data_IF_993776728213
#
_entry.id   IF_993776728213
#
_cell.length_a   1.000
_cell.length_b   1.000
_cell.length_c   1.000
_cell.angle_alpha   90.00
_cell.angle_beta   90.00
_cell.angle_gamma   90.00
#
_symmetry.space_group_name_H-M   'P 1'
#
loop_
_entity.id
_entity.type
_entity.pdbx_description
1 polymer ?
#
# COMPACT_ATOMS: atom_id res chain seq x y z
N UNK A 1 33.75 23.44 -1.11
CA UNK A 1 32.59 21.89 -1.72
C UNK A 1 32.38 21.05 -0.91
N UNK A 2 31.17 21.10 -0.41
CA UNK A 2 30.78 19.86 0.52
C UNK A 2 30.37 18.60 0.08
N UNK A 3 30.94 17.49 -0.19
CA UNK A 3 30.66 16.18 0.32
C UNK A 3 29.42 15.69 0.01
N UNK A 4 29.75 14.46 -0.75
CA UNK A 4 28.81 13.39 -1.66
C UNK A 4 27.91 12.95 -0.83
N UNK A 5 27.56 13.13 0.65
CA UNK A 5 26.58 12.43 1.96
C UNK A 5 25.49 12.48 1.85
N UNK A 6 24.44 13.21 0.72
CA UNK A 6 22.72 12.73 0.88
C UNK A 6 22.36 12.40 -0.46
N UNK A 7 23.21 10.69 -0.95
CA UNK A 7 22.43 9.76 -2.21
C UNK A 7 22.11 8.68 -1.68
N UNK A 8 21.50 8.74 0.03
CA UNK A 8 21.17 7.45 -0.10
C UNK A 8 19.69 7.21 0.72
N UNK A 9 18.89 8.07 0.64
CA UNK A 9 17.30 8.20 1.31
C UNK A 9 16.67 7.83 -0.09
N UNK A 10 16.58 7.52 -1.51
CA UNK A 10 15.55 7.58 -2.27
C UNK A 10 15.61 6.35 -3.08
N UNK A 11 16.42 5.39 -2.78
CA UNK A 11 15.93 3.78 -3.28
C UNK A 11 14.91 2.46 -2.57
N UNK A 12 15.01 3.06 -1.46
CA UNK A 12 13.97 2.61 -0.51
C UNK A 12 12.56 1.96 -1.13
N UNK A 13 11.88 3.21 -1.95
CA UNK A 13 10.71 3.31 -1.83
C UNK A 13 10.40 2.70 -3.28
N UNK A 14 11.57 1.92 -3.73
CA UNK A 14 11.83 2.05 -5.69
C UNK A 14 10.73 0.85 -5.88
N UNK A 15 10.30 -0.17 -5.72
CA UNK A 15 9.58 -1.00 -6.00
C UNK A 15 8.37 -1.37 -4.67
N UNK A 16 7.26 -0.99 -4.65
CA UNK A 16 6.47 -1.72 -3.69
C UNK A 16 5.66 -2.88 -3.89
N UNK A 17 5.58 -3.17 -5.31
CA UNK A 17 4.93 -3.86 -6.00
C UNK A 17 6.11 -5.10 -6.20
N UNK A 18 5.97 -6.58 -6.43
CA UNK A 18 6.74 -7.64 -6.69
C UNK A 18 8.10 -7.91 -5.80
N UNK A 19 7.95 -7.15 -4.45
CA UNK A 19 9.15 -7.02 -3.64
C UNK A 19 7.81 -8.36 -2.14
N UNK A 20 9.01 -8.91 -1.56
CA UNK A 20 9.14 -9.41 -0.52
C UNK A 20 8.15 -9.42 0.53
N UNK A 21 7.25 -9.88 1.23
CA UNK A 21 6.25 -9.17 1.62
C UNK A 21 6.71 -9.08 3.33
N UNK A 22 7.59 -10.25 3.76
CA UNK A 22 8.85 -9.97 4.84
C UNK A 22 9.38 -8.75 5.43
N UNK A 23 10.43 -8.83 4.09
CA UNK A 23 11.62 -7.42 4.08
C UNK A 23 10.28 -6.17 3.91
N UNK A 24 9.23 -5.96 3.74
CA UNK A 24 8.07 -4.62 3.44
C UNK A 24 7.79 -4.62 4.48
N UNK A 25 7.36 -5.30 5.58
CA UNK A 25 7.09 -5.59 7.36
C UNK A 25 7.96 -4.90 7.87
N UNK A 26 9.31 -5.94 7.79
CA UNK A 26 11.10 -5.50 8.38
C UNK A 26 11.35 -3.87 8.50
N UNK A 27 10.83 -3.43 7.41
CA UNK A 27 11.13 -1.90 6.88
C UNK A 27 10.64 -0.76 7.93
N UNK A 28 9.56 -0.81 8.58
CA UNK A 28 8.49 -0.22 9.48
C UNK A 28 8.35 -1.12 10.87
N UNK A 29 9.32 -0.54 11.84
CA UNK A 29 9.29 -0.98 13.25
C UNK A 29 7.58 -0.89 13.54
N UNK A 30 7.25 -2.40 14.24
CA UNK A 30 5.81 -2.39 14.77
C UNK A 30 4.85 -2.51 13.94
N UNK A 31 5.18 -3.12 12.73
CA UNK A 31 4.05 -3.52 11.73
C UNK A 31 4.17 -4.86 11.28
N UNK A 32 2.77 -5.36 11.61
CA UNK A 32 2.65 -7.03 11.07
C UNK A 32 1.82 -6.71 9.89
N UNK A 33 1.58 -5.98 9.28
CA UNK A 33 0.98 -5.96 8.01
C UNK A 33 1.50 -4.81 6.83
N UNK A 34 1.87 -5.30 5.73
CA UNK A 34 2.52 -4.66 4.67
C UNK A 34 1.81 -3.33 4.25
N UNK A 35 2.23 -2.10 3.97
CA UNK A 35 2.07 -0.87 4.12
C UNK A 35 0.99 -0.64 2.63
N UNK A 36 1.23 -1.36 1.54
CA UNK A 36 0.31 -1.40 0.58
C UNK A 36 -1.42 -2.28 0.71
N UNK A 37 -0.71 -2.94 1.75
CA UNK A 37 -2.37 -3.76 2.51
C UNK A 37 -3.01 -2.77 3.48
N UNK A 38 -2.26 -2.34 4.47
CA UNK A 38 -2.83 -1.49 5.50
C UNK A 38 -3.64 -0.17 4.69
N UNK A 39 -2.83 0.46 3.75
CA UNK A 39 -3.48 1.80 2.61
C UNK A 39 -4.99 1.23 2.26
N UNK A 40 -4.80 0.25 1.65
CA UNK A 40 -5.82 -0.25 1.07
C UNK A 40 -6.96 -0.70 1.79
N UNK A 41 -7.00 -1.42 3.10
CA UNK A 41 -8.20 -1.74 3.74
C UNK A 41 -8.72 -0.39 4.43
N UNK A 42 -7.58 0.73 4.84
CA UNK A 42 -8.27 1.66 5.16
C UNK A 42 -8.86 3.07 4.07
N UNK A 43 -8.98 2.86 3.23
CA UNK A 43 -9.48 3.21 2.03
C UNK A 43 -10.50 2.47 2.20
N UNK A 44 -10.56 1.42 1.97
CA UNK A 44 -11.96 0.70 1.79
C UNK A 44 -13.13 0.55 2.76
N UNK A 45 -11.98 0.33 3.86
CA UNK A 45 -13.13 0.56 5.32
C UNK A 45 -13.94 2.30 5.37
N UNK A 46 -13.40 3.55 5.00
CA UNK A 46 -14.00 4.52 4.82
C UNK A 46 -14.71 4.57 4.27
N UNK A 47 -15.08 3.77 2.67
CA UNK A 47 -15.80 3.66 1.47
C UNK A 47 -17.31 2.96 2.29
N UNK A 48 -16.75 2.49 3.51
CA UNK A 48 -18.39 1.15 3.77
C UNK A 48 -18.76 2.16 4.47
N UNK A 49 -18.28 3.26 5.56
CA UNK A 49 -18.87 4.45 6.36
C UNK A 49 -19.15 5.50 5.81
N UNK A 50 -18.44 6.19 4.94
CA UNK A 50 -19.27 7.26 4.17
C UNK A 50 -21.06 7.28 3.46
N UNK A 51 -21.92 8.00 4.10
CA UNK A 51 -22.61 8.38 3.14
C UNK A 51 -22.27 9.18 2.33
N UNK A 52 -22.75 8.73 1.01
CA UNK A 52 -22.50 9.07 -0.26
C UNK A 52 -22.43 10.71 -0.48
N UNK A 53 -21.65 11.64 -0.27
CA UNK A 53 -21.62 12.74 -0.57
C UNK A 53 -21.03 13.21 -2.02
N UNK A 54 -21.70 13.91 -2.76
CA UNK A 54 -21.37 14.40 -4.49
C UNK A 54 -19.98 14.95 -4.36
N UNK A 55 -18.94 13.87 -4.35
CA UNK A 55 -17.71 14.55 -4.25
C UNK A 55 -16.69 13.71 -5.46
N UNK A 56 -16.05 15.04 -6.08
CA UNK A 56 -14.65 13.88 -6.77
C UNK A 56 -14.28 13.24 -6.84
N UNK A 57 -14.43 11.70 -7.58
CA UNK A 57 -13.73 10.98 -7.21
C UNK A 57 -13.02 10.75 -7.59
N UNK A 58 -11.79 9.50 -6.50
CA UNK A 58 -10.09 9.63 -7.34
C UNK A 58 -10.16 8.30 -7.52
N UNK A 59 -9.80 8.38 -9.33
CA UNK A 59 -9.88 7.17 -9.81
C UNK A 59 -8.16 6.60 -10.04
N UNK A 60 -7.40 6.65 -9.40
CA UNK A 60 -5.93 6.77 -9.35
C UNK A 60 -5.19 6.22 -8.02
N UNK A 61 -4.92 5.38 -7.42
CA UNK A 61 -3.94 5.00 -6.36
C UNK A 61 -2.42 5.04 -6.71
N UNK A 62 -1.85 6.16 -6.21
CA UNK A 62 -0.42 5.89 -6.22
C UNK A 62 0.10 5.64 -4.38
N UNK A 63 0.31 4.81 -4.18
CA UNK A 63 1.03 4.70 -2.68
C UNK A 63 1.90 5.32 -2.28
N UNK A 64 2.57 5.46 -3.25
CA UNK A 64 4.28 6.22 -3.19
C UNK A 64 3.80 8.07 -2.70
N UNK A 65 2.40 8.39 -2.94
CA UNK A 65 3.00 9.89 -2.38
C UNK A 65 1.62 9.48 -1.26
N UNK A 66 1.26 8.65 -1.03
CA UNK A 66 0.53 8.81 0.87
C UNK A 66 1.53 8.77 1.82
N UNK A 67 1.37 10.04 2.27
CA UNK A 67 2.23 9.73 3.53
C UNK A 67 1.34 9.40 5.20
N UNK A 68 2.70 8.83 6.16
CA UNK A 68 1.76 8.52 7.23
C UNK A 68 0.66 8.98 7.70
N UNK A 69 0.74 10.81 7.57
CA UNK A 69 -0.09 11.48 8.33
C UNK A 69 -0.96 11.96 7.52
N UNK A 70 -1.38 11.13 6.30
CA UNK A 70 -2.19 11.71 5.43
C UNK A 70 -3.53 11.49 5.83
N UNK A 71 -4.44 12.22 5.96
CA UNK A 71 -5.66 11.64 6.32
C UNK A 71 -6.79 10.74 5.90
N UNK A 72 -6.65 9.72 5.59
CA UNK A 72 -7.52 8.83 4.22
C UNK A 72 -8.72 8.97 3.93
N UNK A 73 -9.59 9.58 4.92
CA UNK A 73 -10.80 9.74 5.24
C UNK A 73 -11.54 11.15 4.17
N UNK A 74 -10.25 11.86 3.85
CA UNK A 74 -10.34 13.47 3.20
C UNK A 74 -10.15 13.11 1.51
N UNK A 75 -9.61 11.65 1.43
CA UNK A 75 -9.17 11.66 -0.22
C UNK A 75 -10.33 11.03 -1.08
N UNK A 76 -11.83 10.25 -0.54
CA UNK A 76 -12.79 10.23 -1.48
C UNK A 76 -11.99 9.28 -2.68
N UNK A 77 -11.38 8.22 -2.59
CA UNK A 77 -11.41 7.27 -3.39
C UNK A 77 -12.45 6.99 -3.87
N UNK A 78 -12.78 5.74 -5.18
CA UNK A 78 -13.59 5.21 -6.13
C UNK A 78 -12.80 3.85 -4.63
N UNK A 79 -13.80 2.88 -4.27
CA UNK A 79 -13.71 1.73 -3.68
C UNK A 79 -13.38 0.59 -4.38
N UNK A 80 -13.56 1.12 -5.79
CA UNK A 80 -13.05 0.09 -6.83
C UNK A 80 -11.45 0.23 -6.94
N UNK A 81 -10.88 1.13 -6.57
CA UNK A 81 -9.28 1.46 -7.09
C UNK A 81 -8.17 0.84 -6.04
N UNK A 82 -8.67 1.00 -4.44
CA UNK A 82 -7.29 0.51 -3.42
C UNK A 82 -8.29 -0.85 -3.74
N UNK A 83 -8.89 -1.16 -3.66
CA UNK A 83 -9.42 -2.60 -3.77
C UNK A 83 -8.83 -3.39 -5.13
N UNK A 84 -8.65 -2.67 -6.50
CA UNK A 84 -7.86 -3.23 -7.63
C UNK A 84 -6.62 -3.02 -7.24
N UNK A 85 -5.83 -2.25 -6.38
CA UNK A 85 -4.40 -1.89 -6.11
C UNK A 85 -4.12 -3.21 -5.12
N UNK A 86 -4.81 -3.38 -4.40
CA UNK A 86 -4.72 -4.33 -3.36
C UNK A 86 -4.50 -5.63 -4.18
N UNK A 87 -5.54 -6.23 -5.32
CA UNK A 87 -5.56 -7.73 -5.70
C UNK A 87 -4.12 -7.28 -6.71
N UNK A 88 -3.56 -6.66 -6.83
CA UNK A 88 -2.83 -6.38 -7.67
C UNK A 88 -1.68 -6.33 -7.02
N UNK A 89 -1.20 -5.53 -5.96
CA UNK A 89 0.00 -6.39 -5.21
C UNK A 89 -0.21 -7.62 -4.66
N UNK A 90 -1.03 -8.17 -3.98
CA UNK A 90 -1.35 -9.67 -4.07
C UNK A 90 -0.81 -10.22 -4.78
N UNK A 91 -1.08 -10.12 -5.98
CA UNK A 91 -0.55 -11.02 -7.10
C UNK A 91 0.74 -11.10 -7.83
N UNK A 92 0.70 -9.84 -7.50
CA UNK A 92 2.66 -9.65 -7.69
C UNK A 92 3.90 -10.13 -6.93
N UNK A 93 3.33 -10.63 -5.48
CA UNK A 93 4.00 -11.05 -4.61
C UNK A 93 4.98 -11.94 -5.09
N UNK A 94 6.11 -12.21 -4.46
CA UNK A 94 7.00 -13.38 -5.54
C UNK A 94 6.56 -14.35 -4.58
N UNK A 95 6.38 -14.47 -3.38
CA UNK A 95 5.52 -16.01 -3.22
C UNK A 95 4.41 -15.58 -2.81
N UNK A 96 3.62 -16.67 -2.47
CA UNK A 96 1.71 -16.40 -2.80
C UNK A 96 1.51 -16.09 -0.90
N UNK A 97 0.51 -15.40 -0.89
CA UNK A 97 0.00 -15.01 0.35
C UNK A 97 0.09 -16.60 1.21
N UNK A 98 -0.49 -17.17 1.11
CA UNK A 98 -0.43 -18.67 1.03
C UNK A 98 0.37 -19.57 0.61
N UNK A 99 1.49 -19.55 1.51
CA UNK A 99 2.67 -20.43 1.00
C UNK A 99 2.63 -21.56 0.27
N UNK A 100 3.19 -22.31 -0.25
CA UNK A 100 3.24 -23.51 -1.00
C UNK A 100 2.74 -24.42 0.06
N UNK A 101 3.54 -24.43 1.25
CA UNK A 101 3.39 -25.12 2.44
C UNK A 101 1.75 -25.76 3.12
N UNK A 102 0.75 -24.67 2.36
CA UNK A 102 -0.19 -24.43 2.99
C UNK A 102 -1.37 -24.63 1.98
N UNK A 103 -1.03 -24.97 0.46
CA UNK A 103 -1.79 -25.17 -0.73
C UNK A 103 -2.26 -26.41 -0.51
N UNK A 104 -3.38 -27.08 -0.92
CA UNK A 104 -3.47 -28.22 -1.13
C UNK A 104 -2.78 -28.96 -1.96
N UNK A 105 -2.11 -29.91 -2.08
CA UNK A 105 -1.25 -30.33 -3.20
C UNK A 105 -2.03 -31.00 -4.57
#
# INVERSE_FOLDING_TARGET
MPEIEQRLENDDLMLLFGYDLIKQCSKRKDTLIAYPIEICIRLLENSLNEERKQKKIVAELNLQTIDRGTRLNELNYDPHVPASTLKQYLRELPDRLLTTALLPQ
#
